data_IF_065178005895
#
_entry.id   IF_065178005895
#
_cell.length_a   1.000
_cell.length_b   1.000
_cell.length_c   1.000
_cell.angle_alpha   90.00
_cell.angle_beta   90.00
_cell.angle_gamma   90.00
#
_symmetry.space_group_name_H-M   'P 1'
#
loop_
_entity.id
_entity.type
_entity.pdbx_description
1 polymer ?
#
# COMPACT_ATOMS: atom_id res chain seq x y z
N UNK A 1 50.39 -4.07 -36.41
CA UNK A 1 50.02 -3.22 -35.15
C UNK A 1 48.70 -2.42 -35.56
N UNK A 2 47.41 -3.12 -35.05
CA UNK A 2 46.22 -2.68 -35.57
C UNK A 2 45.12 -2.25 -34.48
N UNK A 3 45.15 -0.81 -34.32
CA UNK A 3 44.61 -0.12 -33.19
C UNK A 3 43.09 -0.65 -33.49
N UNK A 4 42.47 -0.31 -32.13
CA UNK A 4 41.35 -0.81 -31.53
C UNK A 4 40.23 0.73 -32.69
N UNK A 5 39.27 -0.21 -32.83
CA UNK A 5 37.99 0.60 -33.32
C UNK A 5 37.55 1.44 -32.86
N UNK A 6 37.20 2.93 -33.35
CA UNK A 6 36.32 3.63 -32.85
C UNK A 6 35.22 3.50 -32.55
N UNK A 7 34.58 4.42 -31.48
CA UNK A 7 33.18 4.26 -30.43
C UNK A 7 32.24 4.24 -31.34
N UNK A 8 30.85 3.72 -31.42
CA UNK A 8 29.55 3.91 -31.94
C UNK A 8 29.31 5.32 -31.82
N UNK A 9 29.05 6.49 -32.97
CA UNK A 9 28.25 7.30 -32.79
C UNK A 9 26.75 8.00 -32.15
N UNK A 10 26.34 7.59 -31.61
CA UNK A 10 24.88 7.71 -31.47
C UNK A 10 24.37 9.41 -31.43
N UNK A 11 23.25 9.16 -32.05
CA UNK A 11 22.44 10.32 -32.53
C UNK A 11 21.78 11.27 -31.51
N UNK A 12 22.01 12.43 -31.70
CA UNK A 12 21.85 13.51 -30.27
C UNK A 12 20.02 12.82 -30.11
N UNK A 13 19.99 13.21 -28.93
CA UNK A 13 18.27 12.98 -28.28
C UNK A 13 17.53 14.31 -29.13
N UNK A 14 15.92 13.81 -29.48
CA UNK A 14 15.22 14.79 -29.86
C UNK A 14 15.07 15.95 -28.79
N UNK A 15 15.36 17.73 -29.31
CA UNK A 15 14.57 18.34 -28.29
C UNK A 15 14.03 18.88 -27.30
N UNK A 16 13.67 19.01 -26.22
CA UNK A 16 12.61 18.42 -24.98
C UNK A 16 11.14 19.51 -26.22
N UNK A 17 10.04 18.56 -25.77
CA UNK A 17 8.73 19.25 -25.89
C UNK A 17 8.68 20.86 -25.28
N UNK A 18 8.32 22.29 -25.50
CA UNK A 18 7.73 23.53 -24.97
C UNK A 18 7.27 23.06 -23.48
N UNK A 19 7.08 23.88 -22.77
CA UNK A 19 6.48 23.88 -21.78
C UNK A 19 4.53 24.39 -21.90
N UNK A 20 4.16 24.02 -21.67
CA UNK A 20 2.36 24.48 -22.21
C UNK A 20 2.40 25.90 -21.73
N UNK A 21 1.57 26.48 -22.58
CA UNK A 21 1.02 28.02 -22.48
C UNK A 21 0.97 28.14 -21.24
N UNK A 22 1.34 29.59 -19.76
CA UNK A 22 0.81 29.74 -19.15
C UNK A 22 -0.63 29.95 -19.38
N UNK A 23 -1.68 29.27 -18.61
CA UNK A 23 -2.97 30.00 -18.37
C UNK A 23 -3.22 31.44 -18.60
N UNK A 24 -4.06 31.88 -18.77
CA UNK A 24 -4.05 33.80 -18.41
C UNK A 24 -4.58 34.07 -17.25
N UNK A 25 -4.39 34.95 -16.48
CA UNK A 25 -4.59 35.52 -15.64
C UNK A 25 -5.87 35.94 -15.72
N UNK A 26 -7.13 35.65 -15.34
CA UNK A 26 -8.83 35.98 -15.06
C UNK A 26 -8.63 37.69 -14.98
N UNK A 27 -8.89 38.44 -15.75
CA UNK A 27 -8.66 39.90 -15.32
C UNK A 27 -10.09 40.23 -14.08
N UNK A 28 -9.62 41.23 -13.80
CA UNK A 28 -10.51 41.85 -12.42
C UNK A 28 -11.83 41.99 -12.68
N UNK A 29 -12.75 42.01 -12.12
CA UNK A 29 -14.22 42.62 -12.12
C UNK A 29 -15.17 41.69 -11.02
N UNK A 30 -14.70 41.45 -9.78
CA UNK A 30 -15.65 41.07 -8.39
C UNK A 30 -15.43 42.17 -7.39
N UNK A 31 -16.09 42.79 -6.75
CA UNK A 31 -16.09 43.71 -5.47
C UNK A 31 -16.00 42.88 -4.35
N UNK A 32 -15.11 42.88 -3.67
CA UNK A 32 -14.88 42.33 -2.21
C UNK A 32 -16.09 42.20 -1.69
N UNK A 33 -16.10 41.27 -0.89
CA UNK A 33 -17.27 40.90 0.17
C UNK A 33 -16.88 41.42 1.14
N UNK A 34 -18.30 42.07 2.38
CA UNK A 34 -17.74 42.83 3.21
C UNK A 34 -16.98 42.50 4.51
N UNK A 35 -16.15 42.80 5.52
CA UNK A 35 -15.73 41.54 6.33
C UNK A 35 -16.42 41.58 7.36
N UNK A 36 -16.74 40.08 8.36
CA UNK A 36 -17.66 39.36 8.71
C UNK A 36 -17.93 40.10 10.04
N UNK A 37 -19.32 40.36 10.78
CA UNK A 37 -19.39 41.46 11.69
C UNK A 37 -19.21 40.50 13.03
N UNK A 38 -18.26 40.46 13.94
CA UNK A 38 -18.16 39.67 15.34
C UNK A 38 -19.10 39.70 16.10
N UNK A 39 -20.03 39.25 16.95
CA UNK A 39 -21.42 39.45 17.36
C UNK A 39 -20.46 38.91 19.18
N UNK A 40 -20.86 40.20 19.87
CA UNK A 40 -20.05 40.36 21.20
C UNK A 40 -20.75 39.47 22.04
N UNK A 41 -20.21 38.41 23.61
CA UNK A 41 -20.65 37.63 23.88
C UNK A 41 -21.84 37.94 25.30
N UNK A 42 -23.05 37.58 25.21
CA UNK A 42 -24.05 37.77 26.68
C UNK A 42 -25.14 36.71 25.78
N UNK A 43 -25.51 35.87 27.32
CA UNK A 43 -26.70 35.48 27.75
C UNK A 43 -27.54 34.26 26.67
N UNK A 44 -27.28 32.91 26.58
CA UNK A 44 -27.71 31.71 26.28
C UNK A 44 -28.64 31.52 27.29
N UNK A 45 -30.09 31.16 26.95
CA UNK A 45 -31.03 30.56 28.13
C UNK A 45 -30.59 28.86 28.66
N UNK A 46 -30.95 28.59 29.99
CA UNK A 46 -30.27 27.60 29.68
C UNK A 46 -31.52 26.50 29.39
N UNK A 47 -31.49 25.38 28.60
CA UNK A 47 -32.66 24.67 28.50
C UNK A 47 -32.61 23.37 28.95
N UNK A 48 -32.97 22.93 29.98
CA UNK A 48 -33.31 21.62 31.34
C UNK A 48 -33.68 20.39 30.12
N UNK A 49 -33.23 19.60 29.45
CA UNK A 49 -33.42 18.28 29.32
C UNK A 49 -32.63 17.63 28.23
N UNK A 50 -31.42 17.44 29.31
CA UNK A 50 -30.68 15.69 28.69
C UNK A 50 -30.75 14.75 29.42
N UNK A 51 -31.06 13.33 28.59
CA UNK A 51 -30.77 12.07 29.58
C UNK A 51 -29.83 11.59 29.97
N UNK A 52 -29.91 11.38 31.59
CA UNK A 52 -28.61 10.85 32.00
C UNK A 52 -27.53 9.92 31.12
N UNK A 53 -26.70 10.65 31.07
CA UNK A 53 -25.38 9.32 30.40
C UNK A 53 -25.58 8.43 31.67
N UNK A 54 -25.38 7.03 30.92
CA UNK A 54 -24.91 6.24 31.53
C UNK A 54 -23.39 6.07 31.88
N UNK A 55 -23.25 6.28 32.66
CA UNK A 55 -21.71 6.50 33.27
C UNK A 55 -20.98 4.55 33.05
N UNK A 56 -20.29 4.59 32.10
CA UNK A 56 -19.38 2.87 32.34
C UNK A 56 -18.59 2.71 33.53
N UNK A 57 -18.95 2.39 34.38
CA UNK A 57 -18.24 1.64 35.07
C UNK A 57 -16.35 1.14 34.47
N UNK A 58 -15.41 1.91 35.06
CA UNK A 58 -14.06 1.71 34.89
C UNK A 58 -13.59 0.36 35.28
N UNK A 59 -14.05 -0.89 34.29
CA UNK A 59 -13.39 -1.98 34.67
C UNK A 59 -12.30 -2.09 34.90
N UNK A 60 -11.44 -2.78 36.14
CA UNK A 60 -10.23 -2.44 36.18
C UNK A 60 -9.23 -3.56 35.48
N UNK A 61 -8.28 -3.75 35.11
CA UNK A 61 -7.87 -4.21 33.87
C UNK A 61 -7.25 -5.79 34.31
N UNK A 62 -7.99 -6.81 33.94
CA UNK A 62 -7.57 -8.36 34.57
C UNK A 62 -6.20 -8.24 33.88
N UNK A 63 -5.33 -9.35 34.39
CA UNK A 63 -4.02 -9.26 33.94
C UNK A 63 -4.29 -10.28 32.92
N UNK A 64 -3.57 -9.86 31.20
CA UNK A 64 -3.95 -11.17 30.46
C UNK A 64 -3.38 -12.44 30.89
N UNK A 65 -3.97 -13.55 29.43
CA UNK A 65 -3.34 -14.69 30.42
C UNK A 65 -1.85 -14.86 29.86
N UNK A 66 -1.41 -15.79 29.70
CA UNK A 66 0.37 -15.92 29.61
C UNK A 66 0.39 -16.23 28.37
N UNK A 67 1.19 -15.05 27.42
CA UNK A 67 1.60 -14.67 26.16
C UNK A 67 2.85 -15.93 26.04
N UNK A 68 2.29 -17.47 25.24
CA UNK A 68 3.41 -18.34 24.69
C UNK A 68 2.96 -18.72 23.41
N UNK A 69 3.63 -18.75 22.17
CA UNK A 69 5.39 -18.79 22.54
C UNK A 69 6.04 -18.46 21.49
N UNK A 70 7.01 -17.99 21.24
CA UNK A 70 8.30 -17.42 19.83
C UNK A 70 8.20 -18.94 19.51
N UNK A 71 8.11 -18.32 18.23
CA UNK A 71 9.00 -19.06 16.85
C UNK A 71 10.40 -19.30 17.50
N UNK A 72 10.75 -20.69 17.41
CA UNK A 72 12.17 -21.22 17.80
C UNK A 72 13.12 -20.12 17.59
N UNK A 73 14.25 -19.11 17.58
CA UNK A 73 15.09 -18.59 17.95
C UNK A 73 16.05 -19.24 16.05
N UNK A 74 15.49 -18.71 15.35
CA UNK A 74 16.35 -18.94 14.15
C UNK A 74 17.27 -18.59 14.59
N UNK A 75 19.22 -19.26 14.26
CA UNK A 75 20.40 -19.27 14.27
C UNK A 75 20.36 -17.63 14.51
N UNK A 76 21.89 -17.05 14.05
CA UNK A 76 21.72 -15.73 14.11
C UNK A 76 21.73 -15.52 13.05
N UNK A 77 22.12 -15.54 11.98
CA UNK A 77 22.36 -15.73 10.71
C UNK A 77 21.00 -15.53 10.06
N UNK A 78 19.99 -16.78 10.49
CA UNK A 78 18.58 -16.81 9.79
C UNK A 78 17.60 -15.73 10.72
N UNK A 79 18.05 -15.19 11.92
CA UNK A 79 17.46 -14.08 12.23
C UNK A 79 17.73 -12.64 11.85
N UNK A 80 18.77 -12.80 11.44
CA UNK A 80 19.10 -11.62 10.75
C UNK A 80 18.76 -11.71 9.43
N UNK A 81 18.61 -12.51 8.34
CA UNK A 81 18.18 -12.92 7.12
C UNK A 81 16.41 -12.80 7.41
N UNK A 82 15.54 -13.08 8.24
CA UNK A 82 14.52 -13.22 8.62
C UNK A 82 13.92 -11.35 8.79
N UNK A 83 14.76 -10.41 9.46
CA UNK A 83 14.23 -9.47 9.89
C UNK A 83 15.14 -8.22 9.15
N UNK A 84 15.80 -9.08 7.91
CA UNK A 84 16.08 -8.26 6.39
C UNK A 84 15.27 -8.97 5.42
N UNK A 85 13.87 -9.01 5.99
CA UNK A 85 12.61 -9.65 4.70
C UNK A 85 11.87 -8.64 4.89
N UNK A 86 10.96 -8.52 3.78
CA UNK A 86 9.45 -7.70 3.66
C UNK A 86 8.38 -8.94 3.55
N UNK A 87 7.30 -8.82 4.87
CA UNK A 87 6.34 -9.60 4.42
C UNK A 87 5.12 -9.44 3.38
N UNK A 88 4.53 -10.45 2.64
CA UNK A 88 3.50 -9.48 2.18
C UNK A 88 2.79 -11.21 2.42
N UNK A 89 1.02 -10.95 2.58
CA UNK A 89 -0.66 -11.61 2.50
C UNK A 89 -1.33 -11.26 1.92
N UNK A 90 -1.71 -11.69 1.65
CA UNK A 90 -4.13 -11.25 1.25
C UNK A 90 -4.23 -10.89 2.66
N UNK A 91 -5.02 -9.93 2.05
CA UNK A 91 -5.98 -8.76 2.87
C UNK A 91 -7.01 -9.89 3.91
N UNK A 92 -7.53 -9.09 5.12
CA UNK A 92 -8.01 -10.14 5.87
C UNK A 92 -8.52 -9.12 7.02
N UNK A 93 -8.81 -9.86 8.19
CA UNK A 93 -8.18 -9.67 9.69
C UNK A 93 -7.32 -9.10 10.01
N UNK A 94 -6.74 -8.19 11.25
CA UNK A 94 -5.62 -7.76 11.07
C UNK A 94 -5.23 -8.28 12.42
N UNK A 95 -4.77 -9.03 12.77
CA UNK A 95 -4.06 -9.57 14.09
C UNK A 95 -3.31 -8.56 14.85
N UNK A 96 -3.69 -7.91 16.43
CA UNK A 96 -3.17 -6.80 16.58
C UNK A 96 -1.41 -7.13 17.36
N UNK A 97 -1.16 -8.10 16.84
CA UNK A 97 0.61 -8.73 16.34
C UNK A 97 1.71 -7.75 15.88
N UNK A 98 0.74 -7.17 14.57
CA UNK A 98 1.70 -6.81 13.66
C UNK A 98 2.30 -5.31 14.02
N UNK A 99 3.13 -5.12 14.43
CA UNK A 99 4.02 -3.81 14.96
C UNK A 99 4.59 -3.13 13.88
N UNK A 100 5.10 -3.61 12.47
CA UNK A 100 5.06 -2.95 11.04
C UNK A 100 3.78 -2.07 10.33
N UNK A 101 4.80 -1.07 9.70
CA UNK A 101 3.75 -0.30 8.98
C UNK A 101 2.69 -1.73 7.69
N UNK A 102 1.82 -2.22 7.43
CA UNK A 102 1.35 -2.64 6.77
C UNK A 102 0.87 -2.17 5.50
N UNK A 103 0.77 -1.75 4.00
CA UNK A 103 0.00 -1.65 2.69
C UNK A 103 -0.39 -2.39 2.34
N UNK A 104 -1.66 -1.84 1.62
CA UNK A 104 -1.46 -2.50 0.49
C UNK A 104 -0.78 -2.13 -0.60
N UNK A 105 -0.86 -3.51 -1.49
CA UNK A 105 -0.22 -3.17 -2.80
C UNK A 105 -0.70 -3.19 -4.09
N UNK A 106 -1.31 -1.36 -3.88
CA UNK A 106 -1.93 -1.10 -4.80
C UNK A 106 -1.58 0.53 -5.75
N UNK A 107 -1.36 0.44 -6.63
CA UNK A 107 -1.18 1.71 -6.93
C UNK A 107 -2.48 2.54 -7.13
N UNK A 108 -2.21 3.88 -6.62
CA UNK A 108 -3.39 4.94 -6.61
C UNK A 108 -3.07 6.07 -7.70
N UNK A 109 -3.92 6.93 -7.40
CA UNK A 109 -4.20 8.39 -8.16
C UNK A 109 -2.47 9.01 -7.99
N UNK A 110 -2.14 9.13 -6.68
CA UNK A 110 -0.61 10.07 -6.02
C UNK A 110 0.27 8.87 -5.96
N UNK A 111 0.30 7.67 -5.89
CA UNK A 111 1.12 6.45 -5.07
C UNK A 111 1.40 5.45 -6.40
N UNK A 112 2.43 5.36 -6.82
CA UNK A 112 2.68 4.03 -7.76
C UNK A 112 2.88 3.22 -6.75
N UNK A 113 3.03 1.72 -7.17
CA UNK A 113 3.65 0.86 -6.32
C UNK A 113 4.63 0.76 -5.89
N UNK A 114 5.57 0.66 -7.19
CA UNK A 114 6.99 1.05 -6.92
C UNK A 114 7.68 1.59 -5.19
N UNK A 115 6.61 2.21 -5.02
CA UNK A 115 7.14 3.54 -3.88
C UNK A 115 6.10 3.33 -2.63
N UNK A 116 5.34 2.16 -2.71
CA UNK A 116 5.16 1.47 -1.52
C UNK A 116 6.30 1.00 -0.36
N UNK A 117 7.69 0.35 -0.62
CA UNK A 117 8.30 0.02 0.13
C UNK A 117 9.27 0.56 -0.36
N UNK A 118 9.91 1.21 0.69
CA UNK A 118 10.90 1.87 1.45
C UNK A 118 11.98 1.54 0.05
N UNK A 119 13.34 2.80 0.04
CA UNK A 119 13.68 2.62 -1.56
C UNK A 119 15.29 1.58 -1.18
N UNK A 120 16.03 1.73 0.46
CA UNK A 120 16.54 0.79 0.76
C UNK A 120 16.64 -0.18 1.00
N UNK A 121 15.36 -1.19 0.57
CA UNK A 121 14.37 -2.80 1.13
C UNK A 121 14.23 -3.15 -0.42
N UNK A 122 14.38 -2.17 -1.52
CA UNK A 122 13.93 -2.39 -2.92
C UNK A 122 14.84 -3.87 -3.14
N UNK A 123 16.08 -4.37 -2.82
CA UNK A 123 16.48 -5.00 -2.83
C UNK A 123 16.15 -6.32 -1.66
N UNK A 124 15.28 -6.56 -0.50
CA UNK A 124 14.93 -7.42 0.15
C UNK A 124 14.26 -8.30 -0.13
N UNK A 125 14.68 -9.45 0.26
CA UNK A 125 13.85 -10.56 -0.14
C UNK A 125 11.71 -10.30 0.69
N UNK A 126 11.02 -10.93 -0.18
CA UNK A 126 9.62 -10.99 -0.12
C UNK A 126 9.31 -12.36 -0.01
N UNK A 127 8.92 -12.46 1.30
CA UNK A 127 8.40 -13.70 2.00
C UNK A 127 6.91 -13.62 2.75
N UNK A 128 6.10 -14.66 2.95
CA UNK A 128 4.89 -14.62 3.58
C UNK A 128 5.26 -14.66 4.93
N UNK A 129 3.40 -14.91 5.74
CA UNK A 129 3.98 -14.24 6.91
C UNK A 129 4.62 -15.82 7.86
N UNK A 130 4.84 -16.50 7.40
CA UNK A 130 5.89 -17.71 7.79
C UNK A 130 7.58 -17.73 7.54
N UNK A 131 7.74 -16.81 6.85
CA UNK A 131 8.75 -16.39 6.72
C UNK A 131 9.22 -17.29 5.21
N UNK A 132 8.79 -17.81 4.43
CA UNK A 132 9.25 -18.29 3.50
C UNK A 132 9.04 -17.45 2.41
N UNK A 133 9.74 -17.70 1.61
CA UNK A 133 10.62 -16.64 0.46
C UNK A 133 9.43 -17.05 -0.96
N UNK A 134 9.04 -15.53 -1.11
CA UNK A 134 8.29 -15.80 -2.06
C UNK A 134 8.36 -15.37 -3.42
N UNK A 135 9.23 -13.97 -3.09
CA UNK A 135 10.26 -13.06 -4.26
C UNK A 135 11.25 -13.12 -4.16
N UNK A 136 12.38 -12.76 -5.26
CA UNK A 136 13.94 -12.54 -4.94
C UNK A 136 13.85 -11.09 -4.00
N UNK A 137 13.11 -10.38 -4.35
CA UNK A 137 13.39 -8.58 -3.93
C UNK A 137 11.95 -7.61 -4.28
N UNK A 138 11.45 -7.01 -3.99
CA UNK A 138 10.37 -6.13 -4.21
C UNK A 138 10.36 -5.60 -5.35
N UNK A 139 12.20 -5.51 -6.06
CA UNK A 139 12.09 -5.11 -7.51
C UNK A 139 11.77 -6.19 -8.55
N UNK A 140 12.03 -7.26 -7.76
CA UNK A 140 11.60 -8.46 -8.66
C UNK A 140 10.20 -8.73 -9.07
N UNK A 141 9.25 -8.36 -7.85
CA UNK A 141 7.90 -8.39 -8.00
C UNK A 141 7.12 -7.41 -9.02
N UNK A 142 7.94 -6.16 -8.93
CA UNK A 142 7.45 -4.80 -9.82
C UNK A 142 8.09 -5.77 -11.15
N UNK A 143 8.57 -6.90 -11.60
CA UNK A 143 9.10 -7.09 -13.14
C UNK A 143 9.03 -8.57 -13.07
N UNK A 144 7.75 -8.75 -13.02
CA UNK A 144 7.61 -9.88 -12.83
C UNK A 144 8.42 -11.50 -13.01
N UNK A 145 9.51 -10.86 -11.67
CA UNK A 145 10.20 -12.41 -10.88
C UNK A 145 9.54 -13.33 -10.60
N UNK A 146 10.12 -14.59 -10.75
CA UNK A 146 9.18 -15.80 -10.77
C UNK A 146 8.64 -16.03 -9.21
N UNK A 147 8.01 -16.00 -9.12
CA UNK A 147 7.19 -16.67 -7.48
C UNK A 147 7.59 -17.89 -7.19
N UNK A 148 7.90 -18.02 -6.05
CA UNK A 148 8.41 -19.97 -5.61
C UNK A 148 6.37 -20.41 -5.46
N UNK A 149 7.04 -21.59 -5.27
CA UNK A 149 5.46 -23.10 -5.01
C UNK A 149 5.09 -22.35 -3.51
N UNK A 150 5.86 -21.36 -2.98
CA UNK A 150 5.19 -21.32 -1.90
C UNK A 150 3.41 -20.98 -1.03
N UNK A 151 2.97 -21.50 0.35
CA UNK A 151 1.80 -20.95 0.05
C UNK A 151 1.68 -19.47 0.45
N UNK A 152 0.77 -18.59 -0.12
CA UNK A 152 0.41 -17.02 -0.09
C UNK A 152 -0.47 -16.76 0.83
N UNK A 153 -0.11 -16.25 2.39
CA UNK A 153 -1.03 -16.92 3.71
C UNK A 153 -1.92 -15.14 3.41
N UNK A 154 -3.69 -15.23 3.98
CA UNK A 154 -3.95 -14.17 4.79
C UNK A 154 -3.98 -14.05 5.84
N UNK A 155 -4.07 -12.87 6.54
CA UNK A 155 -4.01 -12.74 8.08
C UNK A 155 -4.62 -13.97 8.71
N UNK A 156 -5.83 -14.41 8.62
CA UNK A 156 -6.58 -15.56 9.16
C UNK A 156 -5.67 -16.92 8.86
N UNK A 157 -4.57 -16.89 8.44
CA UNK A 157 -3.70 -17.77 7.71
C UNK A 157 -4.01 -18.82 7.18
N UNK A 158 -4.77 -18.48 6.37
CA UNK A 158 -5.31 -19.48 4.91
C UNK A 158 -4.15 -19.21 3.74
N UNK A 159 -4.84 -20.41 3.20
CA UNK A 159 -3.58 -20.51 1.45
C UNK A 159 -4.58 -20.06 0.48
N UNK A 160 -4.38 -18.70 0.15
CA UNK A 160 -5.39 -17.55 -0.26
C UNK A 160 -5.56 -18.42 -1.97
N UNK A 161 -4.46 -18.96 -2.43
CA UNK A 161 -3.69 -20.08 -3.48
C UNK A 161 -5.15 -20.65 -3.49
N UNK A 162 -5.01 -21.43 -2.75
CA UNK A 162 -5.38 -22.77 -3.06
C UNK A 162 -7.33 -23.07 -1.86
N UNK A 163 -7.28 -21.64 -1.45
CA UNK A 163 -9.01 -21.78 -0.28
C UNK A 163 -10.23 -20.88 -0.95
N UNK A 164 -11.10 -21.98 -1.49
CA UNK A 164 -12.13 -21.36 -2.15
C UNK A 164 -13.55 -20.22 -1.59
N UNK A 165 -12.95 -19.84 -0.44
CA UNK A 165 -13.03 -18.58 0.16
C UNK A 165 -13.02 -17.30 -0.84
N UNK A 166 -11.74 -17.68 -1.90
CA UNK A 166 -11.28 -16.19 -2.85
C UNK A 166 -11.51 -17.57 -4.15
N UNK A 167 -12.42 -17.61 -4.57
CA UNK A 167 -12.99 -18.34 -6.06
C UNK A 167 -11.74 -17.49 -7.00
N UNK A 168 -12.08 -16.13 -7.25
CA UNK A 168 -10.64 -15.50 -8.51
C UNK A 168 -9.24 -15.44 -7.91
N UNK A 169 -8.27 -16.23 -8.09
CA UNK A 169 -7.55 -15.89 -7.52
C UNK A 169 -6.06 -14.81 -7.84
N UNK A 170 -7.04 -14.16 -8.84
CA UNK A 170 -6.35 -12.56 -9.42
C UNK A 170 -6.02 -11.71 -8.05
N UNK A 171 -5.70 -11.12 -8.17
CA UNK A 171 -4.66 -9.66 -7.55
C UNK A 171 -4.84 -8.26 -8.08
N UNK A 172 -5.74 -7.66 -7.39
CA UNK A 172 -5.51 -6.08 -7.53
C UNK A 172 -4.36 -5.33 -7.03
N UNK A 173 -3.85 -4.76 -8.71
CA UNK A 173 -2.62 -3.87 -7.84
C UNK A 173 -3.06 -2.45 -8.87
N UNK A 174 -3.97 -2.33 -10.20
CA UNK A 174 -3.65 -1.45 -10.38
C UNK A 174 -2.33 -0.95 -11.15
N UNK A 175 -1.67 -1.16 -11.53
CA UNK A 175 -0.30 -0.69 -12.24
C UNK A 175 0.39 -1.51 -13.19
N UNK A 176 1.16 -0.95 -14.06
CA UNK A 176 2.11 -1.53 -14.91
C UNK A 176 3.59 -2.02 -14.58
N UNK A 177 4.07 -2.68 -15.42
CA UNK A 177 5.59 -2.60 -15.39
C UNK A 177 6.27 -2.25 -14.46
N UNK A 178 7.19 -2.54 -14.10
CA UNK A 178 7.97 -1.54 -13.04
C UNK A 178 7.32 -0.73 -12.00
N UNK A 179 5.79 -1.47 -11.66
CA UNK A 179 4.97 -0.95 -10.82
C UNK A 179 4.49 0.72 -10.81
N UNK A 180 4.21 1.19 -12.06
CA UNK A 180 4.08 2.66 -12.19
C UNK A 180 2.37 2.18 -12.72
N UNK A 181 1.38 3.39 -12.17
CA UNK A 181 0.53 3.16 -12.34
C UNK A 181 -0.17 3.38 -13.24
N UNK A 182 -1.25 2.33 -13.72
CA UNK A 182 -1.79 1.89 -15.22
C UNK A 182 -2.59 2.96 -15.29
N UNK A 183 -3.35 4.56 -15.12
CA UNK A 183 -3.88 4.99 -15.26
C UNK A 183 -5.53 4.62 -15.43
N UNK A 184 -6.04 3.55 -15.05
CA UNK A 184 -7.45 2.88 -14.41
C UNK A 184 -6.81 2.07 -13.21
N UNK A 185 -7.78 2.97 -11.98
CA UNK A 185 -7.89 1.99 -10.62
C UNK A 185 -8.98 2.11 -10.12
N UNK A 186 -10.06 2.10 -10.78
CA UNK A 186 -11.34 2.20 -9.84
C UNK A 186 -11.81 3.32 -9.50
N UNK A 187 -11.39 4.39 -9.83
CA UNK A 187 -11.92 5.90 -9.26
C UNK A 187 -11.10 5.78 -7.97
N UNK A 188 -9.66 5.48 -7.57
CA UNK A 188 -9.54 5.67 -6.17
C UNK A 188 -9.52 4.40 -5.65
N UNK A 189 -9.62 3.19 -6.08
CA UNK A 189 -10.41 2.35 -5.55
C UNK A 189 -11.73 2.34 -4.30
N UNK A 190 -11.89 3.64 -4.77
CA UNK A 190 -13.16 4.11 -3.33
C UNK A 190 -14.74 2.92 -3.81
N UNK A 191 -14.82 2.95 -2.93
CA UNK A 191 -16.16 2.23 -2.54
C UNK A 191 -17.56 2.40 -3.33
N UNK A 192 -17.81 1.39 -3.67
CA UNK A 192 -19.69 1.29 -4.34
C UNK A 192 -20.73 1.52 -3.50
N UNK A 193 -20.44 1.57 -2.41
CA UNK A 193 -21.33 1.37 -1.01
C UNK A 193 -22.06 3.07 -1.17
N UNK A 194 -23.40 2.61 -1.09
CA UNK A 194 -23.75 4.24 -1.21
C UNK A 194 -23.95 4.75 -2.34
N UNK A 195 -23.95 4.78 -3.35
CA UNK A 195 -23.91 4.81 -4.67
C UNK A 195 -25.24 5.12 -4.98
N UNK A 196 -25.45 5.64 -5.56
CA UNK A 196 -26.54 5.69 -6.75
C UNK A 196 -26.96 4.84 -7.63
N UNK A 197 -27.67 4.55 -8.53
CA UNK A 197 -27.99 3.53 -9.17
C UNK A 197 -27.09 3.67 -10.61
N UNK A 198 -27.01 5.06 -10.75
CA UNK A 198 -26.40 5.78 -11.80
C UNK A 198 -25.12 6.04 -11.64
N UNK A 199 -24.74 5.84 -10.65
CA UNK A 199 -22.84 5.88 -10.15
C UNK A 199 -22.39 4.26 -10.19
N UNK A 200 -23.75 3.23 -9.81
CA UNK A 200 -23.03 1.81 -9.91
C UNK A 200 -22.88 1.58 -11.20
N UNK A 201 -23.95 1.79 -12.26
CA UNK A 201 -23.38 1.53 -13.47
C UNK A 201 -22.04 2.35 -14.47
N UNK A 202 -21.78 3.53 -13.40
CA UNK A 202 -20.98 4.17 -13.98
C UNK A 202 -19.31 3.32 -13.20
N UNK A 203 -19.31 2.89 -12.38
CA UNK A 203 -18.72 2.30 -11.65
C UNK A 203 -18.28 0.99 -12.20
N UNK A 204 -19.26 0.15 -13.03
CA UNK A 204 -19.13 -0.88 -13.26
C UNK A 204 -18.44 -0.90 -14.61
N UNK A 205 -18.77 0.20 -14.77
CA UNK A 205 -17.84 0.70 -16.45
C UNK A 205 -16.81 0.94 -16.10
N UNK A 206 -15.63 1.19 -14.49
CA UNK A 206 -14.69 1.05 -14.25
C UNK A 206 -14.00 -0.23 -14.68
N UNK A 207 -12.32 -0.51 -14.99
CA UNK A 207 -11.87 -1.02 -14.42
C UNK A 207 -10.57 -0.93 -14.20
N UNK A 208 -9.73 -1.67 -13.37
CA UNK A 208 -8.51 -1.69 -13.13
C UNK A 208 -7.20 -3.15 -13.36
N UNK A 209 -6.24 -2.84 -13.31
CA UNK A 209 -5.03 -3.83 -13.67
C UNK A 209 -5.31 -4.90 -12.17
N UNK A 210 -5.50 -6.10 -12.85
CA UNK A 210 -5.05 -7.28 -11.81
C UNK A 210 -4.83 -8.32 -12.40
N UNK A 211 -3.43 -8.95 -11.47
CA UNK A 211 -2.57 -10.40 -12.18
C UNK A 211 -3.10 -11.43 -11.43
N UNK A 212 -2.88 -12.58 -11.78
CA UNK A 212 -3.09 -13.50 -11.46
C UNK A 212 -1.14 -14.66 -10.99
N UNK A 213 -1.41 -14.93 -9.34
CA UNK A 213 0.03 -15.05 -9.32
C UNK A 213 -0.25 -17.28 -9.23
N UNK A 214 -1.17 -17.83 -9.68
CA UNK A 214 -0.77 -18.99 -10.47
C UNK A 214 0.06 -19.22 -11.81
N UNK A 215 0.00 -18.04 -12.31
CA UNK A 215 0.82 -17.84 -14.24
C UNK A 215 2.09 -17.13 -13.45
N UNK A 216 3.28 -17.69 -14.24
CA UNK A 216 4.61 -17.35 -14.05
C UNK A 216 4.12 -16.23 -14.49
N UNK A 217 4.77 -15.11 -14.39
CA UNK A 217 4.98 -13.59 -14.58
C UNK A 217 3.01 -13.17 -14.70
N UNK A 218 2.49 -13.79 -13.67
CA UNK A 218 0.97 -12.99 -14.17
C UNK A 218 0.77 -11.80 -12.95
N UNK A 219 1.58 -11.69 -12.48
CA UNK A 219 1.23 -10.25 -11.25
C UNK A 219 1.45 -9.21 -12.10
N UNK A 220 2.11 -8.75 -12.77
CA UNK A 220 2.43 -7.53 -13.31
C UNK A 220 2.54 -7.66 -14.79
N UNK A 221 3.26 -8.63 -15.79
CA UNK A 221 3.43 -9.01 -17.40
C UNK A 221 1.96 -8.42 -18.19
N UNK A 222 1.37 -10.29 -17.18
CA UNK A 222 0.12 -11.16 -18.12
C UNK A 222 -1.00 -9.86 -17.08
N UNK A 223 -0.70 -9.24 -16.28
CA UNK A 223 -1.90 -8.46 -15.71
C UNK A 223 -3.56 -8.19 -16.87
N UNK A 224 -4.47 -8.02 -16.46
CA UNK A 224 -5.25 -7.45 -17.77
C UNK A 224 -6.51 -6.78 -16.67
N UNK A 225 -7.19 -5.36 -17.37
CA UNK A 225 -8.00 -5.00 -16.69
C UNK A 225 -8.91 -5.95 -16.03
N UNK A 226 -9.44 -5.54 -15.08
CA UNK A 226 -10.53 -6.12 -14.75
C UNK A 226 -11.95 -5.24 -14.23
N UNK A 227 -13.44 -5.37 -14.38
CA UNK A 227 -14.17 -4.70 -13.88
C UNK A 227 -14.28 -4.69 -12.32
N UNK A 228 -14.27 -3.29 -12.02
CA UNK A 228 -14.38 -2.87 -10.70
C UNK A 228 -15.51 -3.48 -9.50
N UNK A 229 -16.45 -3.57 -10.58
CA UNK A 229 -17.74 -4.67 -9.40
C UNK A 229 -17.19 -5.98 -8.79
N UNK A 230 -15.82 -6.69 -9.50
CA UNK A 230 -15.35 -7.70 -9.05
C UNK A 230 -14.49 -8.18 -7.63
N UNK A 231 -14.59 -8.91 -6.89
CA UNK A 231 -14.16 -9.24 -6.29
C UNK A 231 -13.14 -10.10 -6.18
N UNK A 232 -11.76 -9.63 -5.73
CA UNK A 232 -10.64 -10.14 -5.91
C UNK A 232 -9.52 -9.83 -4.91
N UNK A 233 -8.54 -10.78 -4.92
CA UNK A 233 -7.60 -10.32 -3.48
C UNK A 233 -7.05 -9.19 -3.51
N UNK A 234 -6.69 -8.43 -2.27
CA UNK A 234 -5.86 -7.61 -2.19
C UNK A 234 -5.12 -7.86 -1.55
N UNK A 235 -3.58 -7.69 -1.86
CA UNK A 235 -2.36 -7.97 -0.88
C UNK A 235 -1.47 -6.64 -0.40
N UNK A 236 -1.29 -7.17 0.70
CA UNK A 236 -0.68 -6.17 1.74
C UNK A 236 1.05 -6.63 1.89
N UNK A 237 1.60 -5.51 1.98
CA UNK A 237 3.05 -5.52 2.03
C UNK A 237 3.26 -4.57 3.44
N UNK A 238 4.45 -5.45 4.31
CA UNK A 238 5.12 -4.24 5.31
C UNK A 238 6.36 -3.02 3.94
N UNK A 239 5.79 -1.93 4.71
CA UNK A 239 6.62 -0.85 3.84
C UNK A 239 7.91 -0.86 4.04
N UNK A 240 8.76 -1.66 4.88
CA UNK A 240 9.97 -1.41 5.45
C UNK A 240 10.07 -2.87 5.97
N UNK A 241 11.89 -3.35 5.79
CA UNK A 241 11.70 -4.10 6.63
C UNK A 241 12.06 -3.99 8.53
N UNK A 242 12.34 -5.58 9.29
CA UNK A 242 12.33 -5.13 10.46
C UNK A 242 13.36 -4.51 10.95
N UNK A 243 14.44 -4.68 10.08
CA UNK A 243 16.11 -4.31 10.37
C UNK A 243 16.38 -2.90 9.99
N UNK A 244 15.37 -2.53 8.66
CA UNK A 244 15.53 -1.04 8.84
C UNK A 244 14.74 -0.17 9.64
N UNK A 245 13.86 -0.48 9.87
CA UNK A 245 12.46 0.19 10.93
C UNK A 245 13.40 0.24 12.46
N UNK A 246 13.67 -0.97 12.89
CA UNK A 246 14.50 -0.97 14.28
C UNK A 246 15.76 0.10 14.17
N UNK A 247 16.49 0.18 12.84
CA UNK A 247 17.73 0.91 12.74
C UNK A 247 17.30 2.68 12.88
N UNK A 248 16.03 2.89 12.30
CA UNK A 248 15.42 3.98 12.37
C UNK A 248 14.93 4.43 13.31
N UNK A 249 14.43 3.31 14.46
CA UNK A 249 14.29 3.65 15.81
C UNK A 249 15.04 3.90 16.38
N UNK A 250 16.21 2.83 17.00
CA UNK A 250 17.64 3.08 17.05
C UNK A 250 18.06 4.61 17.35
N UNK A 251 18.34 5.24 15.99
CA UNK A 251 18.75 6.66 15.42
C UNK A 251 18.01 7.44 16.51
N UNK A 252 16.63 7.38 15.84
CA UNK A 252 15.21 8.07 16.86
C UNK A 252 15.83 8.56 17.90
N UNK A 253 15.96 7.24 18.79
CA UNK A 253 15.61 7.10 20.25
C UNK A 253 16.94 7.88 20.63
N UNK A 254 18.62 7.61 20.03
CA UNK A 254 20.02 8.13 20.44
C UNK A 254 19.64 9.89 19.90
N UNK A 255 19.57 10.55 18.85
CA UNK A 255 18.88 11.70 18.91
C UNK A 255 17.58 11.88 20.05
N UNK A 256 17.08 11.71 20.16
CA UNK A 256 15.83 11.73 21.51
C UNK A 256 16.91 12.32 22.67
N UNK A 257 17.79 11.28 23.05
CA UNK A 257 18.57 11.19 24.42
C UNK A 257 20.14 12.55 23.78
N UNK A 258 19.77 12.65 23.05
CA UNK A 258 21.19 14.39 22.60
C UNK A 258 20.80 15.78 22.59
N UNK A 259 19.56 15.59 22.69
CA UNK A 259 18.89 16.89 22.92
C UNK A 259 18.15 16.95 23.80
#
# INVERSE_FOLDING_TARGET
>A
LTGPAPPPAYPAPPPYPAPPPRYPVAHAGYPAPPPPVHPSPSAYPRDEAAPPVLSYQRERPTPAPPRFRPRPPPNELSAMRRDRSINAFGMGPRPAEYELVIIAMIGDLTTDMLRIVHTADWDTPVVNIRGEHLFASWRAVLNDGQRTTRPLYSFDRRDVIVDDHWPDKRIWHGSKTGGIRAGDYCDDWRSNYGKSFTELVRYAALSAMAGDLRIPGGLIVEARPVSCDRKLIVLCIENMSKYHGDRILKKKRLLDFMW
#
